data_IF_734494901911
#
_entry.id   IF_734494901911
#
_cell.length_a   1.000
_cell.length_b   1.000
_cell.length_c   1.000
_cell.angle_alpha   90.00
_cell.angle_beta   90.00
_cell.angle_gamma   90.00
#
_symmetry.space_group_name_H-M   'P 1'
#
loop_
_entity.id
_entity.type
_entity.pdbx_description
1 polymer ?
#
# COMPACT_ATOMS: atom_id res chain seq x y z
N UNK A 1 -65.00 -4.27 -1.31
CA UNK A 1 -63.57 -4.02 -1.22
C UNK A 1 -62.86 -4.02 -2.26
N UNK A 2 -62.74 -2.66 -2.51
CA UNK A 2 -62.16 -2.55 -4.03
C UNK A 2 -60.55 -2.34 -3.90
N UNK A 3 -59.89 -2.76 -4.93
CA UNK A 3 -58.72 -2.69 -4.47
C UNK A 3 -58.13 -1.22 -4.69
N UNK A 4 -57.12 -0.66 -4.05
CA UNK A 4 -56.69 0.67 -4.07
C UNK A 4 -55.47 0.37 -4.78
N UNK A 5 -55.68 1.17 -6.05
CA UNK A 5 -54.44 1.75 -6.58
C UNK A 5 -52.70 2.21 -5.92
N UNK A 6 -52.25 1.27 -6.32
CA UNK A 6 -50.84 1.81 -5.50
C UNK A 6 -50.40 3.00 -7.17
N UNK A 7 -49.64 3.98 -6.53
CA UNK A 7 -49.48 5.20 -7.60
C UNK A 7 -48.12 4.29 -8.13
N UNK A 8 -47.76 4.72 -9.56
CA UNK A 8 -46.70 4.41 -9.90
C UNK A 8 -45.60 5.33 -9.87
N UNK A 9 -44.68 4.52 -9.24
CA UNK A 9 -43.52 5.33 -8.80
C UNK A 9 -42.90 6.19 -10.08
N UNK A 10 -42.66 7.27 -10.03
CA UNK A 10 -41.76 8.38 -11.22
C UNK A 10 -40.63 8.08 -11.86
N UNK A 11 -40.83 7.03 -13.16
CA UNK A 11 -39.59 6.76 -13.91
C UNK A 11 -38.99 7.76 -13.98
N UNK A 12 -38.56 9.17 -13.69
CA UNK A 12 -38.05 10.32 -14.28
C UNK A 12 -36.83 10.60 -12.98
N UNK A 13 -36.75 9.88 -11.67
CA UNK A 13 -35.77 10.17 -10.82
C UNK A 13 -34.91 8.84 -11.06
N UNK A 14 -35.15 7.94 -11.37
CA UNK A 14 -34.85 6.48 -10.97
C UNK A 14 -33.56 6.50 -12.38
N UNK A 15 -33.96 7.19 -13.39
CA UNK A 15 -33.46 7.58 -14.82
C UNK A 15 -31.45 8.06 -14.56
N UNK A 16 -31.62 9.29 -14.00
CA UNK A 16 -30.86 10.46 -13.51
C UNK A 16 -29.92 9.78 -12.76
N UNK A 17 -30.25 8.98 -11.87
CA UNK A 17 -29.06 8.44 -10.80
C UNK A 17 -28.18 7.67 -11.41
N UNK A 18 -29.01 6.53 -12.15
CA UNK A 18 -28.66 5.05 -12.87
C UNK A 18 -27.15 5.45 -13.67
N UNK A 19 -27.33 6.87 -14.20
CA UNK A 19 -26.33 7.56 -15.47
C UNK A 19 -24.98 8.14 -14.66
N UNK A 20 -25.65 8.45 -13.15
CA UNK A 20 -24.48 8.93 -12.35
C UNK A 20 -23.36 8.46 -11.91
N UNK A 21 -24.34 6.68 -11.16
CA UNK A 21 -23.44 5.64 -10.90
C UNK A 21 -22.60 5.31 -12.13
N UNK A 22 -22.94 5.13 -13.33
CA UNK A 22 -22.55 4.50 -14.25
C UNK A 22 -21.29 5.27 -14.72
N UNK A 23 -21.49 6.56 -14.61
CA UNK A 23 -20.16 7.80 -15.01
C UNK A 23 -19.21 7.96 -13.56
N UNK A 24 -20.00 7.29 -12.67
CA UNK A 24 -18.76 7.00 -11.30
C UNK A 24 -17.98 5.77 -11.51
N UNK A 25 -18.50 4.27 -12.23
CA UNK A 25 -18.07 3.77 -12.57
C UNK A 25 -16.83 3.51 -13.49
N UNK A 26 -17.43 4.13 -14.19
CA UNK A 26 -16.43 4.59 -15.49
C UNK A 26 -15.04 4.96 -14.63
N UNK A 27 -15.34 6.74 -14.06
CA UNK A 27 -14.27 7.37 -13.31
C UNK A 27 -13.26 6.44 -12.63
N UNK A 28 -14.02 5.29 -11.92
CA UNK A 28 -13.03 4.03 -11.09
C UNK A 28 -12.17 3.21 -12.16
N UNK A 29 -12.62 3.24 -12.95
CA UNK A 29 -12.21 2.01 -13.94
C UNK A 29 -10.80 2.74 -14.65
N UNK A 30 -11.00 3.87 -15.16
CA UNK A 30 -9.85 4.59 -15.54
C UNK A 30 -8.47 5.30 -14.45
N UNK A 31 -8.88 5.36 -13.67
CA UNK A 31 -8.33 5.35 -12.50
C UNK A 31 -7.31 3.94 -12.04
N UNK A 32 -8.00 2.51 -12.08
CA UNK A 32 -7.30 1.26 -12.37
C UNK A 32 -6.37 1.00 -13.69
N UNK A 33 -6.63 1.97 -14.99
CA UNK A 33 -5.90 1.96 -16.19
C UNK A 33 -4.47 3.00 -16.06
N UNK A 34 -5.21 4.45 -15.59
CA UNK A 34 -3.78 5.47 -15.87
C UNK A 34 -3.05 4.83 -14.60
N UNK A 35 -3.36 4.22 -13.68
CA UNK A 35 -2.82 4.02 -12.40
C UNK A 35 -1.22 2.35 -13.29
N UNK A 36 -2.42 1.65 -13.98
CA UNK A 36 -1.26 0.84 -14.44
C UNK A 36 -0.94 0.93 -15.54
N UNK A 37 -0.86 1.44 -16.53
CA UNK A 37 -0.32 2.16 -17.40
C UNK A 37 1.15 3.38 -16.64
N UNK A 38 0.82 4.20 -15.75
CA UNK A 38 1.62 5.13 -15.13
C UNK A 38 2.90 3.98 -14.31
N UNK A 39 2.98 3.22 -13.75
CA UNK A 39 3.66 2.33 -13.10
C UNK A 39 4.07 1.01 -13.80
N UNK A 40 4.28 0.66 -14.73
CA UNK A 40 4.55 -0.36 -15.89
C UNK A 40 6.00 -0.88 -15.48
N UNK A 41 6.68 0.52 -15.79
CA UNK A 41 8.04 0.91 -15.48
C UNK A 41 9.03 0.41 -14.29
N UNK A 42 7.91 0.58 -13.25
CA UNK A 42 8.66 0.59 -12.19
C UNK A 42 9.24 -0.56 -11.41
N UNK A 43 8.97 -1.54 -11.62
CA UNK A 43 9.49 -2.79 -11.17
C UNK A 43 10.58 -3.03 -11.26
N UNK A 44 11.49 -4.08 -10.09
CA UNK A 44 10.93 -3.83 -8.63
C UNK A 44 10.60 -3.02 -8.02
N UNK A 45 9.75 -3.02 -7.20
CA UNK A 45 8.71 -1.92 -6.04
C UNK A 45 8.55 -2.29 -4.82
N UNK A 46 8.87 -0.90 -3.85
CA UNK A 46 8.89 -1.42 -2.15
C UNK A 46 7.50 -0.37 -2.24
N UNK A 47 6.64 -1.00 -1.46
CA UNK A 47 5.75 0.32 -0.84
C UNK A 47 6.12 0.15 0.71
N UNK A 48 6.09 1.63 0.85
CA UNK A 48 6.71 2.29 2.27
C UNK A 48 5.40 2.86 2.79
N UNK A 49 5.20 2.48 3.60
CA UNK A 49 3.92 3.31 5.12
C UNK A 49 4.55 3.78 6.01
N UNK A 50 3.59 4.83 6.90
CA UNK A 50 4.11 5.09 8.06
C UNK A 50 3.06 6.79 8.21
N UNK A 51 3.64 7.38 9.39
CA UNK A 51 2.60 8.58 9.83
C UNK A 51 3.12 9.86 8.67
N UNK A 52 1.63 10.26 8.61
CA UNK A 52 1.52 11.59 7.98
C UNK A 52 2.07 12.35 8.99
N UNK A 53 2.34 12.58 10.22
CA UNK A 53 2.50 13.38 11.13
C UNK A 53 3.67 13.26 11.49
N UNK A 54 4.32 12.80 11.00
CA UNK A 54 6.20 12.99 11.56
C UNK A 54 6.75 13.54 10.64
N UNK A 55 8.02 15.14 11.55
CA UNK A 55 8.33 15.67 11.43
C UNK A 55 9.87 15.88 10.99
N UNK A 56 9.88 16.06 9.68
CA UNK A 56 11.41 16.16 9.61
C UNK A 56 12.55 15.77 10.36
N UNK A 57 12.31 16.33 11.35
CA UNK A 57 13.67 16.27 12.64
C UNK A 57 13.37 15.02 13.53
N UNK A 58 12.56 14.21 13.06
CA UNK A 58 12.28 13.53 13.96
C UNK A 58 12.90 11.78 13.78
N UNK A 59 13.61 11.33 14.71
CA UNK A 59 14.51 10.00 13.87
C UNK A 59 13.88 8.76 13.45
N UNK A 60 12.80 8.52 13.27
CA UNK A 60 11.63 7.62 12.24
C UNK A 60 11.91 8.73 10.89
N UNK A 61 12.15 9.83 10.73
CA UNK A 61 11.98 10.34 9.32
C UNK A 61 13.18 10.15 8.84
N UNK A 62 14.45 10.52 9.43
CA UNK A 62 15.89 10.07 8.91
C UNK A 62 16.06 8.93 8.49
N UNK A 63 15.60 8.10 9.39
CA UNK A 63 15.80 6.55 9.37
C UNK A 63 15.04 6.28 8.07
N UNK A 64 13.77 6.44 7.96
CA UNK A 64 13.25 6.39 6.23
C UNK A 64 13.95 6.59 5.07
N UNK A 65 14.32 8.09 5.42
CA UNK A 65 15.31 8.44 4.29
C UNK A 65 16.05 7.79 3.85
N UNK A 66 17.08 7.54 5.25
CA UNK A 66 18.11 6.24 4.98
C UNK A 66 17.79 4.99 4.06
N UNK A 67 16.96 4.39 4.76
CA UNK A 67 16.23 3.12 4.17
C UNK A 67 15.68 3.23 2.50
N UNK A 68 14.81 4.25 2.56
CA UNK A 68 14.27 4.28 0.92
C UNK A 68 15.70 4.76 -0.01
N UNK A 69 16.25 5.59 0.41
CA UNK A 69 18.15 5.58 -0.46
C UNK A 69 18.66 4.24 -0.62
N UNK A 70 18.87 3.51 0.74
CA UNK A 70 19.46 2.14 0.38
C UNK A 70 18.69 1.45 -0.68
N UNK A 71 17.31 1.45 -0.75
CA UNK A 71 16.40 0.55 -1.11
C UNK A 71 16.85 1.31 -3.32
N UNK A 72 16.37 2.24 -3.11
CA UNK A 72 16.56 2.59 -4.66
C UNK A 72 17.97 2.86 -5.36
N UNK A 73 18.99 3.20 -4.29
CA UNK A 73 20.23 2.17 -4.57
C UNK A 73 20.66 1.26 -5.29
N UNK A 74 19.84 -0.01 -4.44
CA UNK A 74 19.99 -1.17 -4.88
C UNK A 74 18.92 -1.68 -6.07
N UNK A 75 18.47 -0.41 -6.53
CA UNK A 75 17.52 -0.57 -7.67
C UNK A 75 16.04 -0.94 -7.88
N UNK A 76 15.80 -0.59 -6.64
CA UNK A 76 14.18 -0.73 -5.85
C UNK A 76 13.07 0.72 -6.25
N UNK A 77 12.50 0.54 -7.12
CA UNK A 77 11.55 1.65 -6.99
C UNK A 77 10.78 1.91 -5.87
N UNK A 78 10.48 3.54 -5.18
CA UNK A 78 9.94 3.61 -3.50
C UNK A 78 8.94 4.54 -4.11
N UNK A 79 7.87 2.94 -4.05
CA UNK A 79 6.07 3.38 -3.30
C UNK A 79 5.66 4.19 -2.00
N UNK A 80 5.24 5.26 -2.04
CA UNK A 80 4.45 6.47 -0.76
C UNK A 80 3.28 6.79 -1.36
N UNK A 81 2.36 7.16 -0.49
CA UNK A 81 1.42 7.73 -0.43
C UNK A 81 1.23 9.14 -0.89
N UNK A 82 2.78 9.72 -1.13
CA UNK A 82 2.72 11.38 -1.85
C UNK A 82 2.98 12.10 -0.67
N UNK A 83 1.86 11.89 0.33
CA UNK A 83 1.56 13.25 1.29
C UNK A 83 3.15 13.16 2.32
N UNK A 84 2.48 14.12 3.52
CA UNK A 84 3.71 14.71 4.41
C UNK A 84 4.03 13.62 5.45
N UNK A 85 5.41 13.69 6.18
CA UNK A 85 5.92 12.68 7.09
C UNK A 85 6.24 11.87 6.74
N UNK A 86 6.19 10.70 7.02
CA UNK A 86 6.78 9.47 6.75
C UNK A 86 6.95 9.03 5.48
N UNK A 87 5.88 9.39 4.48
CA UNK A 87 5.46 9.24 3.14
C UNK A 87 6.32 10.32 2.14
N UNK A 88 6.80 11.66 2.66
CA UNK A 88 7.75 12.28 2.76
C UNK A 88 9.50 12.06 2.60
N UNK A 89 9.09 11.53 3.48
CA UNK A 89 11.00 11.09 3.89
C UNK A 89 11.14 9.59 2.92
N UNK A 90 10.27 9.13 2.49
CA UNK A 90 10.16 7.93 1.45
C UNK A 90 10.61 8.27 0.47
N UNK A 91 9.96 9.33 -0.13
CA UNK A 91 9.96 9.95 -1.39
C UNK A 91 11.58 10.54 -1.36
N UNK A 92 11.79 11.37 -0.55
CA UNK A 92 13.09 12.32 -0.47
C UNK A 92 14.52 11.00 -0.77
N UNK A 93 14.03 10.35 0.44
CA UNK A 93 15.71 9.23 0.33
C UNK A 93 15.88 8.59 -0.87
N UNK A 94 14.59 8.26 -1.87
CA UNK A 94 14.30 7.60 -3.05
C UNK A 94 14.71 8.31 -3.79
N UNK A 95 14.34 9.70 -3.81
CA UNK A 95 14.31 10.65 -5.15
C UNK A 95 16.09 11.17 -5.16
N UNK A 96 16.42 10.73 -4.66
CA UNK A 96 17.89 10.97 -4.56
C UNK A 96 18.67 9.63 -4.78
N UNK A 97 18.19 9.24 -4.95
CA UNK A 97 18.64 6.81 -5.02
C UNK A 97 19.07 7.29 -6.62
N UNK A 98 19.11 5.84 -7.52
CA UNK A 98 19.32 5.45 -8.28
C UNK A 98 17.52 4.77 -9.15
N UNK A 99 16.90 4.85 -8.59
CA UNK A 99 15.35 4.30 -9.20
C UNK A 99 14.92 5.22 -8.64
N UNK A 100 13.34 5.17 -9.51
CA UNK A 100 12.55 6.01 -9.75
C UNK A 100 11.65 6.05 -7.93
N UNK A 101 11.16 7.41 -7.43
CA UNK A 101 10.46 7.48 -6.21
C UNK A 101 8.75 7.89 -6.75
N UNK A 102 8.28 7.30 -6.36
CA UNK A 102 6.24 7.03 -6.91
C UNK A 102 5.83 7.65 -5.36
N UNK A 103 4.64 8.45 -5.92
CA UNK A 103 4.08 9.15 -4.96
C UNK A 103 2.41 8.78 -5.45
N UNK A 104 1.33 8.22 -4.63
CA UNK A 104 0.53 7.61 -5.05
C UNK A 104 -0.59 8.37 -4.25
N UNK A 105 -0.76 9.49 -4.73
CA UNK A 105 -1.60 10.70 -3.84
C UNK A 105 -3.12 10.48 -3.94
N UNK A 106 -3.87 10.97 -2.83
CA UNK A 106 -5.03 10.84 -2.76
C UNK A 106 -6.32 12.19 -2.68
N UNK A 107 -6.89 12.55 -3.51
CA UNK A 107 -7.87 13.69 -3.14
C UNK A 107 -8.60 13.68 -2.13
N UNK A 108 -8.48 14.20 -0.79
CA UNK A 108 -8.96 14.65 0.38
C UNK A 108 -9.70 15.82 0.26
N UNK A 109 -10.90 16.20 0.91
CA UNK A 109 -11.07 17.27 1.15
C UNK A 109 -10.56 18.47 1.99
N UNK A 110 -9.63 18.20 2.97
CA UNK A 110 -8.52 19.33 3.19
C UNK A 110 -7.58 19.24 2.47
N UNK A 111 -6.50 20.01 2.39
CA UNK A 111 -5.42 19.72 1.22
C UNK A 111 -4.51 18.68 1.46
N UNK A 112 -4.14 17.86 1.08
CA UNK A 112 -2.95 17.13 1.32
C UNK A 112 -2.31 17.46 -0.10
N UNK A 113 -1.30 18.29 0.13
CA UNK A 113 -0.01 19.13 -0.87
C UNK A 113 1.01 17.51 -1.42
N UNK A 114 1.15 17.40 -2.12
CA UNK A 114 1.69 16.06 -2.38
C UNK A 114 3.20 16.63 -2.35
N UNK A 115 4.09 16.30 -2.01
CA UNK A 115 5.57 16.23 -1.39
C UNK A 115 6.58 16.80 -2.87
N UNK A 116 7.27 17.13 -2.71
CA UNK A 116 8.44 17.37 -4.12
C UNK A 116 9.30 16.44 -4.57
N UNK A 117 9.06 15.32 -3.81
CA UNK A 117 10.23 14.38 -4.09
C UNK A 117 9.57 13.31 -4.99
N UNK A 118 8.67 13.71 -5.50
CA UNK A 118 8.47 12.68 -6.60
C UNK A 118 8.90 12.98 -7.91
N UNK A 119 9.31 11.38 -8.51
CA UNK A 119 9.44 11.48 -9.89
C UNK A 119 8.31 10.35 -10.92
N UNK A 120 7.49 10.32 -9.99
CA UNK A 120 6.01 9.82 -10.88
C UNK A 120 4.85 9.94 -9.89
N UNK A 121 4.23 11.14 -10.48
CA UNK A 121 2.85 11.24 -9.75
C UNK A 121 1.63 10.45 -10.07
N UNK A 122 1.00 10.18 -9.18
CA UNK A 122 -0.26 9.60 -9.74
C UNK A 122 -1.29 10.35 -8.66
N UNK A 123 -2.30 10.37 -9.45
CA UNK A 123 -3.13 10.92 -8.24
C UNK A 123 -4.49 10.03 -8.51
N UNK A 124 -5.50 10.10 -7.45
CA UNK A 124 -6.58 9.09 -7.35
C UNK A 124 -7.54 10.06 -6.15
N UNK A 125 -8.91 9.50 -6.79
CA UNK A 125 -9.97 10.23 -5.75
C UNK A 125 -10.47 8.86 -5.13
N UNK A 126 -10.12 8.24 -5.42
CA UNK A 126 -10.93 6.75 -4.59
C UNK A 126 -10.15 6.02 -4.18
N UNK A 127 -10.05 5.79 -2.70
CA UNK A 127 -8.82 4.53 -2.02
C UNK A 127 -8.81 3.23 -2.34
N UNK A 128 -9.76 2.35 -2.71
CA UNK A 128 -9.56 1.60 -3.41
C UNK A 128 -8.91 1.15 -4.25
N UNK A 129 -8.76 1.80 -5.67
CA UNK A 129 -7.81 1.95 -6.92
C UNK A 129 -6.77 2.18 -6.32
N UNK A 130 -5.97 3.48 -5.49
CA UNK A 130 -4.64 3.45 -4.67
C UNK A 130 -4.33 1.99 -4.19
N UNK A 131 -5.26 1.86 -3.20
CA UNK A 131 -4.93 0.44 -2.46
C UNK A 131 -4.42 -0.78 -3.38
N UNK A 132 -5.33 -0.88 -4.24
CA UNK A 132 -4.87 -1.89 -5.84
C UNK A 132 -3.41 -1.48 -6.18
N UNK A 133 -2.82 -0.40 -6.64
CA UNK A 133 -1.59 0.13 -6.83
C UNK A 133 -0.37 0.02 -5.78
N UNK A 134 -0.42 -0.26 -4.58
CA UNK A 134 0.14 -0.44 -3.59
C UNK A 134 0.49 -1.91 -3.37
N UNK A 135 -0.79 -2.50 -3.64
CA UNK A 135 -0.38 -3.97 -3.67
C UNK A 135 -0.29 -4.80 -4.98
N UNK A 136 -0.65 -4.42 -6.18
CA UNK A 136 0.20 -4.81 -7.37
C UNK A 136 1.71 -4.65 -8.10
N UNK A 137 2.13 -3.49 -7.40
CA UNK A 137 3.20 -3.24 -8.03
C UNK A 137 4.63 -3.54 -7.22
N UNK A 138 3.96 -3.87 -5.53
CA UNK A 138 4.63 -4.29 -4.41
C UNK A 138 5.71 -5.70 -4.70
N UNK A 139 7.14 -5.45 -4.65
CA UNK A 139 7.94 -6.77 -4.50
C UNK A 139 8.27 -6.89 -2.64
N UNK A 140 7.98 -5.63 -2.28
CA UNK A 140 7.92 -5.92 -0.81
C UNK A 140 7.54 -4.59 0.40
N UNK A 141 6.72 -4.81 1.04
CA UNK A 141 6.46 -3.49 2.27
C UNK A 141 7.00 -3.61 3.25
N UNK A 142 7.74 -1.71 3.46
CA UNK A 142 8.42 -1.61 4.38
C UNK A 142 7.31 -0.42 5.33
N UNK A 143 7.34 -1.03 6.57
CA UNK A 143 6.27 -0.48 7.49
C UNK A 143 6.96 0.28 8.41
N UNK A 144 6.79 1.69 8.48
CA UNK A 144 7.41 2.57 9.34
C UNK A 144 6.42 2.92 10.65
N UNK A 145 6.62 3.48 11.79
CA UNK A 145 5.76 3.87 12.70
C UNK A 145 4.57 4.59 12.03
N UNK A 146 3.30 4.19 12.58
CA UNK A 146 2.15 4.82 12.04
C UNK A 146 0.80 4.91 12.55
N UNK A 147 -0.07 5.83 12.09
CA UNK A 147 -1.34 5.57 12.49
C UNK A 147 -2.14 4.57 12.00
N UNK A 148 -3.55 5.05 11.82
CA UNK A 148 -4.65 4.36 11.29
C UNK A 148 -4.33 3.73 9.66
N UNK A 149 -4.46 5.15 9.08
CA UNK A 149 -4.09 4.69 7.53
C UNK A 149 -2.49 4.07 7.66
N UNK A 150 -1.72 3.69 8.35
CA UNK A 150 -0.26 2.52 7.72
C UNK A 150 -0.84 1.45 8.64
N UNK A 151 -1.66 1.02 9.73
CA UNK A 151 -2.72 -0.07 10.13
C UNK A 151 -3.71 -0.84 8.64
N UNK A 152 -4.13 -0.07 8.82
CA UNK A 152 -5.38 0.10 7.57
C UNK A 152 -4.40 -1.05 6.31
N UNK A 153 -3.00 -0.23 5.77
CA UNK A 153 -2.24 -1.06 4.50
C UNK A 153 -1.66 -2.26 4.86
N UNK A 154 -1.22 -2.32 6.58
CA UNK A 154 -0.76 -3.82 6.84
C UNK A 154 -1.61 -4.92 6.86
N UNK A 155 -2.47 -4.17 7.58
CA UNK A 155 -3.75 -5.73 7.89
C UNK A 155 -4.42 -5.98 6.35
N UNK A 156 -4.25 -4.98 5.53
CA UNK A 156 -4.70 -5.76 4.09
C UNK A 156 -3.28 -6.84 3.66
N UNK A 157 -2.73 -6.16 3.70
CA UNK A 157 -1.26 -7.03 2.74
C UNK A 157 -1.37 -8.50 3.61
N UNK A 158 -1.61 -8.57 5.27
CA UNK A 158 -1.23 -9.61 5.78
C UNK A 158 -2.50 -10.02 5.42
N UNK A 159 -3.32 -10.18 5.33
CA UNK A 159 -4.82 -10.56 4.44
C UNK A 159 -4.60 -11.26 3.50
N UNK A 160 -4.10 -10.53 2.44
CA UNK A 160 -3.89 -11.02 1.05
C UNK A 160 -3.05 -11.56 0.69
N UNK A 161 -1.72 -11.53 1.39
CA UNK A 161 -0.70 -12.89 1.62
C UNK A 161 -1.19 -14.04 2.00
N UNK A 162 -1.95 -13.95 3.18
CA UNK A 162 -2.17 -15.23 4.52
C UNK A 162 -3.73 -15.69 3.81
N UNK A 163 -4.47 -15.37 2.70
CA UNK A 163 -4.83 -15.27 1.78
C UNK A 163 -5.26 -15.81 0.69
N UNK A 164 -3.52 -15.87 0.08
CA UNK A 164 -2.61 -16.03 -1.18
C UNK A 164 -3.56 -15.13 -2.16
N UNK A 165 -4.36 -14.63 -2.08
CA UNK A 165 -5.24 -13.39 -2.93
C UNK A 165 -3.70 -12.64 -3.39
N UNK A 166 -2.82 -12.17 -3.51
CA UNK A 166 -1.25 -12.05 -3.64
C UNK A 166 0.12 -12.88 -3.51
N UNK A 167 0.78 -12.41 -4.71
CA UNK A 167 2.14 -13.08 -3.83
C UNK A 167 2.88 -13.29 -2.65
N UNK A 168 3.54 -14.16 -2.75
CA UNK A 168 4.37 -13.88 -1.06
C UNK A 168 5.12 -12.75 -1.48
N UNK A 169 5.19 -11.78 -0.57
CA UNK A 169 6.31 -10.73 -0.09
C UNK A 169 6.70 -11.05 1.21
N UNK A 170 8.12 -10.46 1.21
CA UNK A 170 8.46 -9.95 2.82
C UNK A 170 7.56 -8.58 3.14
N UNK A 171 6.79 -8.28 4.36
CA UNK A 171 5.99 -7.26 4.51
C UNK A 171 7.33 -6.97 6.02
N UNK A 172 8.20 -6.20 6.44
CA UNK A 172 8.87 -5.50 7.35
C UNK A 172 8.45 -4.31 8.08
N UNK A 173 8.58 -4.72 9.44
CA UNK A 173 7.75 -3.43 10.38
C UNK A 173 9.37 -2.75 11.17
N UNK A 174 9.45 -1.68 10.88
CA UNK A 174 10.69 -1.06 11.32
C UNK A 174 10.28 -0.16 12.54
N UNK A 175 11.41 -0.67 13.65
CA UNK A 175 11.34 -0.37 15.03
C UNK A 175 10.40 -0.90 16.03
N UNK A 176 11.40 -2.34 16.24
CA UNK A 176 10.89 -2.64 17.38
C UNK A 176 10.02 -2.64 18.74
N UNK A 177 10.35 -1.54 19.08
CA UNK A 177 10.14 -0.83 20.45
C UNK A 177 8.36 -0.19 20.12
N UNK A 178 8.00 0.20 18.92
CA UNK A 178 7.32 0.82 18.42
C UNK A 178 5.87 -0.42 18.09
N UNK A 179 6.41 -1.25 17.50
CA UNK A 179 5.03 -2.42 17.18
C UNK A 179 5.33 -3.51 18.04
N UNK A 180 5.82 -3.92 19.16
CA UNK A 180 5.91 -5.11 20.61
C UNK A 180 4.36 -4.93 20.66
N UNK A 181 3.89 -4.13 21.06
CA UNK A 181 2.44 -4.11 21.27
C UNK A 181 1.41 -4.64 21.19
N UNK A 182 1.73 -4.29 19.58
CA UNK A 182 0.88 -5.20 18.35
C UNK A 182 1.05 -6.65 18.34
N UNK A 183 2.22 -6.63 18.45
CA UNK A 183 2.58 -8.89 18.70
C UNK A 183 2.41 -9.76 19.50
N UNK A 184 2.64 -8.53 20.52
CA UNK A 184 1.87 -8.94 21.82
C UNK A 184 0.42 -9.27 21.71
N UNK A 185 0.16 -8.10 21.30
CA UNK A 185 -1.75 -8.70 21.15
C UNK A 185 -2.06 -9.83 19.74
N UNK A 186 -1.41 -9.91 19.01
CA UNK A 186 -1.47 -10.78 17.97
C UNK A 186 -1.04 -12.19 18.77
N UNK A 187 -0.34 -12.56 19.36
CA UNK A 187 0.19 -13.22 20.02
C UNK A 187 -0.92 -13.91 20.90
N UNK A 188 -1.48 -12.48 21.94
CA UNK A 188 -1.98 -13.16 23.37
C UNK A 188 -3.09 -13.19 22.96
N UNK A 189 -4.23 -12.68 22.10
CA UNK A 189 -5.47 -12.28 21.89
C UNK A 189 -5.73 -13.26 20.07
N UNK A 190 -5.36 -13.04 19.11
CA UNK A 190 -5.75 -13.48 17.93
C UNK A 190 -5.58 -15.13 17.71
N UNK A 191 -4.00 -15.05 18.03
CA UNK A 191 -3.33 -16.84 18.28
C UNK A 191 -4.22 -17.46 19.35
N UNK A 192 -4.37 -16.89 20.64
CA UNK A 192 -5.25 -17.81 21.97
C UNK A 192 -6.60 -18.14 21.67
N UNK A 193 -7.29 -16.79 20.88
CA UNK A 193 -8.78 -17.17 20.26
C UNK A 193 -9.03 -17.83 18.81
N UNK A 194 -7.48 -18.48 18.16
CA UNK A 194 -7.35 -19.18 17.34
C UNK A 194 -8.05 -18.57 16.25
N UNK A 195 -8.02 -17.22 16.05
CA UNK A 195 -8.68 -16.27 14.46
C UNK A 195 -7.56 -15.71 13.55
N UNK A 196 -5.97 -16.12 14.23
CA UNK A 196 -5.47 -16.67 12.82
C UNK A 196 -4.09 -17.84 13.41
N UNK A 197 -3.55 -18.25 12.49
CA UNK A 197 -2.22 -19.76 13.15
C UNK A 197 -1.26 -18.83 13.52
N UNK A 198 -0.84 -19.85 14.42
CA UNK A 198 0.66 -19.37 14.77
C UNK A 198 1.73 -18.75 13.37
N UNK A 199 1.77 -19.31 12.67
CA UNK A 199 2.56 -19.57 11.22
C UNK A 199 2.53 -18.27 10.98
N UNK A 200 1.05 -17.94 10.78
CA UNK A 200 0.86 -16.33 10.03
C UNK A 200 1.88 -15.13 10.37
N UNK A 201 2.04 -15.57 11.66
CA UNK A 201 3.42 -14.69 12.25
C UNK A 201 4.40 -14.52 11.43
N UNK A 202 4.84 -15.91 10.73
CA UNK A 202 5.68 -15.43 9.52
C UNK A 202 5.54 -14.85 8.42
N UNK A 203 4.90 -14.24 7.94
CA UNK A 203 4.50 -13.58 7.51
C UNK A 203 5.09 -11.68 8.06
N UNK A 204 5.49 -11.44 9.25
CA UNK A 204 5.98 -10.30 9.57
C UNK A 204 7.39 -10.64 9.94
N UNK A 205 8.52 -9.49 9.42
CA UNK A 205 9.73 -9.60 10.01
C UNK A 205 9.50 -7.92 11.04
N UNK A 206 10.58 -7.95 11.63
CA UNK A 206 10.68 -6.87 12.52
C UNK A 206 12.35 -6.65 12.60
N UNK A 207 12.45 -5.14 11.88
CA UNK A 207 13.88 -4.90 11.38
C UNK A 207 14.44 -3.76 12.15
N UNK A 208 15.25 -3.47 12.47
CA UNK A 208 15.53 -2.10 13.28
C UNK A 208 16.53 -1.00 12.27
N UNK A 209 17.37 -2.20 11.54
CA UNK A 209 18.66 -1.50 11.24
C UNK A 209 18.48 -1.41 9.35
N UNK A 210 18.93 -0.13 8.93
CA UNK A 210 18.60 0.18 7.59
C UNK A 210 19.06 -0.91 6.53
N UNK A 211 20.40 -1.41 6.17
CA UNK A 211 21.22 -2.19 6.02
C UNK A 211 20.39 -3.72 6.05
N UNK A 212 19.79 -4.08 6.91
CA UNK A 212 19.12 -5.33 7.20
C UNK A 212 17.86 -5.22 6.49
N UNK A 213 17.21 -4.23 6.35
CA UNK A 213 15.70 -4.09 5.73
C UNK A 213 16.06 -4.51 4.19
N UNK A 214 16.97 -4.13 3.77
CA UNK A 214 17.44 -4.31 2.07
C UNK A 214 18.18 -5.69 1.97
N UNK A 215 18.95 -6.17 2.72
CA UNK A 215 19.13 -7.91 2.87
C UNK A 215 18.10 -8.39 2.93
N UNK A 216 17.00 -8.37 3.98
CA UNK A 216 16.16 -9.25 4.15
C UNK A 216 15.16 -9.18 2.61
N UNK A 217 15.44 -8.02 1.73
CA UNK A 217 14.15 -8.63 0.67
C UNK A 217 15.04 -9.14 -0.31
N UNK A 218 16.34 -9.14 -0.54
CA UNK A 218 17.23 -9.88 -0.92
C UNK A 218 17.00 -10.85 -1.19
N UNK A 219 17.54 -11.56 0.01
CA UNK A 219 17.43 -12.74 0.78
C UNK A 219 16.14 -13.42 0.65
N UNK A 220 14.96 -12.97 0.59
CA UNK A 220 13.82 -13.32 -0.01
C UNK A 220 13.50 -13.99 -1.56
N UNK A 221 14.00 -13.21 -1.95
CA UNK A 221 13.97 -13.26 -3.89
C UNK A 221 15.43 -13.99 -4.26
N UNK A 222 16.09 -14.39 -3.74
CA UNK A 222 17.55 -14.77 -3.80
C UNK A 222 17.63 -16.19 -4.66
N UNK A 223 16.16 -17.25 -4.52
CA UNK A 223 15.97 -18.53 -4.41
C UNK A 223 14.83 -18.44 -5.65
N UNK A 224 13.94 -17.44 -6.01
CA UNK A 224 13.12 -17.20 -6.68
C UNK A 224 13.03 -15.93 -7.87
N UNK A 225 13.90 -15.18 -7.82
CA UNK A 225 13.62 -13.91 -8.78
C UNK A 225 12.79 -13.12 -8.43
N UNK A 226 12.21 -11.67 -8.55
CA UNK A 226 11.79 -10.65 -8.16
C UNK A 226 10.85 -10.98 -9.60
N UNK A 227 10.60 -11.84 -10.88
CA UNK A 227 9.78 -11.98 -11.54
C UNK A 227 8.51 -12.67 -10.98
N UNK A 228 7.59 -12.11 -11.22
CA UNK A 228 6.25 -13.63 -11.04
C UNK A 228 6.08 -14.57 -11.98
N UNK A 229 6.22 -16.11 -11.19
CA UNK A 229 5.71 -16.91 -11.93
C UNK A 229 4.56 -17.31 -12.71
N UNK A 230 4.26 -17.90 -13.32
CA UNK A 230 2.92 -18.11 -14.51
C UNK A 230 1.92 -18.15 -13.26
N UNK A 231 1.49 -18.82 -12.45
CA UNK A 231 0.56 -19.17 -11.13
C UNK A 231 0.49 -17.84 -10.49
N UNK A 232 1.72 -17.05 -10.42
CA UNK A 232 1.40 -15.53 -9.49
C UNK A 232 1.20 -14.48 -10.24
N UNK A 233 1.40 -14.76 -11.66
CA UNK A 233 0.55 -13.76 -12.76
C UNK A 233 -0.70 -13.78 -12.47
N UNK A 234 -1.21 -14.90 -12.50
CA UNK A 234 -2.88 -15.14 -13.13
C UNK A 234 -3.47 -14.93 -11.38
N UNK A 235 -2.28 -15.24 -10.18
CA UNK A 235 -3.44 -14.59 -8.77
C UNK A 235 -3.19 -13.03 -9.13
N UNK A 236 -2.81 -12.69 -9.40
CA UNK A 236 -2.80 -11.17 -10.16
C UNK A 236 -3.73 -10.36 -11.05
N UNK A 237 -4.01 -11.51 -11.95
CA UNK A 237 -4.89 -10.86 -12.37
C UNK A 237 -6.45 -10.48 -11.98
N UNK A 238 -6.55 -11.20 -10.41
CA UNK A 238 -7.37 -11.75 -9.69
C UNK A 238 -7.78 -11.11 -8.50
N UNK A 239 -6.77 -10.03 -7.97
CA UNK A 239 -6.38 -9.28 -6.77
C UNK A 239 -7.47 -8.12 -6.53
#
# INVERSE_FOLDING_TARGET
MSLQNKPAMSQSVEKTWSAKESWRLFGIMAEFVEGTERLDAIQPAVSIFGSARTKPDHPHYKLTEQITRLLSDAGFSVISGGGPGIMEAANKGAFFGQAPSVGLNIQLPNEQCSNAYQDISQSFRHFFARKYMFVKFATAYVVMPGGFGTLDELMEALTLVQTGKTRKMPIILVNSAYWQGLMDWFHNTLITEGFISPEDMNLIQIIDEPDNVVHAIFKYYESRGFEPNAEEREIQLNL
#
